data_IF_431139672220
#
_entry.id   IF_431139672220
#
_cell.length_a   1.000
_cell.length_b   1.000
_cell.length_c   1.000
_cell.angle_alpha   90.00
_cell.angle_beta   90.00
_cell.angle_gamma   90.00
#
_symmetry.space_group_name_H-M   'P 1'
#
loop_
_entity.id
_entity.type
_entity.pdbx_description
1 polymer ?
#
# COMPACT_ATOMS: atom_id res chain seq x y z
N UNK A 1 -5.73 25.93 -70.46
CA UNK A 1 -7.15 26.52 -70.69
C UNK A 1 -7.95 25.21 -70.75
N UNK A 2 -8.97 24.94 -69.87
CA UNK A 2 -9.61 23.81 -70.33
C UNK A 2 -10.05 23.55 -68.75
N UNK A 3 -11.32 23.85 -68.30
CA UNK A 3 -11.96 24.23 -66.50
C UNK A 3 -12.56 22.36 -66.12
N UNK A 4 -12.10 22.63 -64.55
CA UNK A 4 -13.16 21.06 -64.61
C UNK A 4 -14.16 21.51 -63.68
N UNK A 5 -15.72 20.54 -64.07
CA UNK A 5 -16.68 21.14 -63.46
C UNK A 5 -17.38 20.86 -62.37
N UNK A 6 -17.58 22.00 -61.70
CA UNK A 6 -18.18 21.71 -60.24
C UNK A 6 -19.41 21.15 -59.99
N UNK A 7 -19.84 20.87 -58.62
CA UNK A 7 -20.74 20.37 -58.16
C UNK A 7 -22.43 20.78 -58.49
N UNK A 8 -22.88 19.38 -58.55
CA UNK A 8 -24.13 19.47 -58.39
C UNK A 8 -24.92 18.20 -59.34
N UNK A 9 -25.25 17.62 -58.04
CA UNK A 9 -26.33 16.27 -58.24
C UNK A 9 -26.88 15.76 -57.10
N UNK A 10 -27.34 16.22 -56.22
CA UNK A 10 -28.07 15.55 -54.83
C UNK A 10 -29.04 15.05 -55.50
N UNK A 11 -29.68 13.59 -55.13
CA UNK A 11 -30.54 12.82 -55.00
C UNK A 11 -30.23 11.44 -54.23
N UNK A 12 -30.17 10.89 -53.16
CA UNK A 12 -30.81 10.39 -52.28
C UNK A 12 -32.04 8.99 -52.56
N UNK A 13 -31.79 8.40 -51.87
CA UNK A 13 -32.81 6.97 -51.55
C UNK A 13 -31.72 5.62 -51.93
N UNK A 14 -31.35 4.96 -50.79
CA UNK A 14 -32.17 4.01 -50.22
C UNK A 14 -31.14 3.06 -49.38
N UNK A 15 -31.52 3.32 -47.82
CA UNK A 15 -30.77 2.57 -47.09
C UNK A 15 -31.31 1.72 -46.62
N UNK A 16 -30.86 0.49 -47.53
CA UNK A 16 -31.06 -0.91 -47.54
C UNK A 16 -30.33 -1.86 -48.00
N UNK A 17 -28.75 -1.64 -48.07
CA UNK A 17 -28.20 -2.99 -48.11
C UNK A 17 -26.51 -2.63 -47.46
N UNK A 18 -26.19 -3.01 -46.26
CA UNK A 18 -24.88 -3.57 -45.71
C UNK A 18 -25.76 -3.80 -44.23
N UNK A 19 -25.88 -5.02 -43.73
CA UNK A 19 -26.35 -5.45 -42.57
C UNK A 19 -26.58 -6.79 -42.20
N UNK A 20 -25.46 -7.78 -42.66
CA UNK A 20 -25.12 -9.09 -42.72
C UNK A 20 -24.49 -8.96 -41.86
N UNK A 21 -24.73 -9.45 -40.33
CA UNK A 21 -23.92 -9.91 -39.14
C UNK A 21 -23.10 -11.22 -40.06
N UNK A 22 -21.67 -10.88 -39.49
CA UNK A 22 -20.74 -11.34 -39.73
C UNK A 22 -20.52 -12.40 -38.23
N UNK A 23 -21.69 -13.37 -37.77
CA UNK A 23 -21.11 -14.16 -36.85
C UNK A 23 -20.05 -15.00 -36.96
N UNK A 24 -18.74 -14.13 -37.17
CA UNK A 24 -17.66 -15.49 -36.75
C UNK A 24 -18.02 -15.86 -35.26
N UNK A 25 -18.17 -17.03 -35.31
CA UNK A 25 -18.20 -18.41 -33.90
C UNK A 25 -16.42 -18.16 -33.54
N UNK A 26 -16.17 -17.06 -32.92
CA UNK A 26 -15.11 -16.87 -31.51
C UNK A 26 -15.36 -18.05 -30.92
N UNK A 27 -14.96 -19.14 -30.46
CA UNK A 27 -15.22 -19.68 -29.05
C UNK A 27 -14.49 -18.98 -27.74
N UNK A 28 -15.16 -18.54 -27.02
CA UNK A 28 -15.17 -18.12 -25.42
C UNK A 28 -14.36 -19.00 -25.58
N UNK A 29 -13.16 -19.26 -25.11
CA UNK A 29 -12.11 -19.72 -24.48
C UNK A 29 -12.33 -18.88 -23.36
N UNK A 30 -13.05 -19.57 -22.40
CA UNK A 30 -13.25 -19.24 -20.83
C UNK A 30 -11.64 -20.03 -20.34
N UNK A 31 -10.99 -18.91 -19.65
CA UNK A 31 -9.94 -19.51 -19.36
C UNK A 31 -10.68 -20.59 -18.51
N UNK A 32 -9.81 -21.85 -18.13
CA UNK A 32 -9.94 -22.69 -17.27
C UNK A 32 -9.46 -22.26 -15.55
N UNK A 33 -10.56 -21.52 -15.33
CA UNK A 33 -9.92 -21.15 -13.87
C UNK A 33 -9.28 -22.02 -13.23
N UNK A 34 -8.01 -21.83 -13.07
CA UNK A 34 -7.35 -22.61 -11.92
C UNK A 34 -7.58 -22.70 -10.53
N UNK A 35 -8.65 -23.71 -9.92
CA UNK A 35 -9.15 -23.79 -8.42
C UNK A 35 -7.95 -23.05 -7.65
N UNK A 36 -8.21 -21.98 -7.07
CA UNK A 36 -7.75 -21.31 -5.61
C UNK A 36 -6.92 -22.69 -4.86
N UNK A 37 -5.91 -22.61 -4.46
CA UNK A 37 -5.43 -23.71 -3.76
C UNK A 37 -4.67 -22.68 -2.59
N UNK A 38 -5.74 -22.98 -0.82
CA UNK A 38 -5.02 -22.21 -0.20
C UNK A 38 -3.67 -22.35 0.37
N UNK A 39 -3.16 -23.34 -0.27
CA UNK A 39 -1.63 -23.73 0.06
C UNK A 39 -0.41 -22.40 -0.59
N UNK A 40 -0.90 -21.91 -1.72
CA UNK A 40 -0.52 -20.67 -2.04
C UNK A 40 -0.03 -19.45 -1.14
N UNK A 41 -0.85 -19.05 -0.13
CA UNK A 41 -0.49 -18.04 1.11
C UNK A 41 0.40 -18.61 2.54
N UNK A 42 1.01 -18.06 2.87
CA UNK A 42 1.54 -18.82 3.85
C UNK A 42 0.80 -18.53 5.27
N UNK A 43 0.87 -19.52 5.94
CA UNK A 43 0.13 -19.99 7.26
C UNK A 43 -0.24 -18.85 8.20
N UNK A 44 1.05 -17.59 8.35
CA UNK A 44 1.08 -17.14 9.15
C UNK A 44 0.38 -15.40 8.69
N UNK A 45 -0.60 -15.40 7.32
CA UNK A 45 -1.18 -14.53 6.64
C UNK A 45 -2.38 -14.78 7.46
N UNK A 46 -3.17 -13.79 7.56
CA UNK A 46 -5.00 -13.39 7.54
C UNK A 46 -5.57 -14.28 6.40
N UNK A 47 -6.51 -15.10 6.68
CA UNK A 47 -7.37 -15.79 5.52
C UNK A 47 -7.87 -14.68 4.46
N UNK A 48 -8.19 -15.03 3.78
CA UNK A 48 -8.76 -13.55 2.61
C UNK A 48 -10.05 -13.78 2.78
N UNK A 49 -10.85 -12.80 2.70
CA UNK A 49 -11.92 -12.06 3.17
C UNK A 49 -13.12 -12.87 2.33
N UNK A 50 -14.62 -13.51 2.68
CA UNK A 50 -15.29 -14.36 2.41
C UNK A 50 -15.72 -14.02 0.92
N UNK A 51 -16.47 -12.53 1.17
CA UNK A 51 -16.76 -12.13 -0.10
C UNK A 51 -15.78 -11.87 -1.50
N UNK A 52 -14.97 -12.16 -1.74
CA UNK A 52 -13.95 -12.42 -3.47
C UNK A 52 -14.68 -13.19 -4.19
N UNK A 53 -15.36 -13.38 -4.87
CA UNK A 53 -15.88 -13.96 -5.74
C UNK A 53 -14.70 -14.61 -7.06
N UNK A 54 -14.61 -15.97 -7.33
CA UNK A 54 -13.72 -17.01 -8.32
C UNK A 54 -12.98 -16.16 -8.87
N UNK A 55 -13.64 -15.36 -9.94
CA UNK A 55 -12.99 -14.57 -10.63
C UNK A 55 -12.19 -13.89 -10.58
N UNK A 56 -12.45 -12.97 -9.38
CA UNK A 56 -11.79 -11.82 -8.63
C UNK A 56 -10.33 -12.62 -8.03
N UNK A 57 -10.57 -13.72 -7.37
CA UNK A 57 -9.49 -14.44 -7.10
C UNK A 57 -8.41 -15.01 -8.06
N UNK A 58 -9.29 -15.81 -9.15
CA UNK A 58 -8.37 -15.82 -10.31
C UNK A 58 -7.44 -14.67 -10.85
N UNK A 59 -7.96 -13.85 -11.12
CA UNK A 59 -7.58 -12.33 -11.12
C UNK A 59 -6.00 -11.77 -10.26
N UNK A 60 -6.21 -11.85 -8.99
CA UNK A 60 -5.58 -11.17 -8.01
C UNK A 60 -4.52 -12.37 -7.78
N UNK A 61 -4.91 -14.07 -8.51
CA UNK A 61 -3.63 -15.15 -8.34
C UNK A 61 -2.74 -14.49 -9.57
N UNK A 62 -3.57 -14.04 -10.64
CA UNK A 62 -3.00 -14.54 -12.11
C UNK A 62 -2.14 -13.18 -12.16
N UNK A 63 -1.98 -11.84 -11.56
CA UNK A 63 -1.04 -11.05 -10.79
C UNK A 63 -0.57 -10.98 -9.93
N UNK A 64 -0.15 -12.01 -9.43
CA UNK A 64 0.42 -12.59 -8.10
C UNK A 64 0.22 -11.91 -7.04
N UNK A 65 -0.94 -11.14 -6.73
CA UNK A 65 -1.19 -10.48 -5.32
C UNK A 65 -1.20 -11.67 -4.04
N UNK A 66 -1.08 -13.12 -4.59
CA UNK A 66 -0.87 -14.27 -3.05
C UNK A 66 0.35 -13.85 -3.12
N UNK A 67 1.40 -13.68 -4.36
CA UNK A 67 2.65 -14.17 -4.29
C UNK A 67 3.68 -13.62 -3.28
N UNK A 68 4.76 -14.14 -2.17
CA UNK A 68 5.45 -13.87 -1.23
C UNK A 68 6.45 -13.91 -2.19
N UNK A 69 7.36 -13.53 -1.77
CA UNK A 69 9.09 -13.85 -2.07
C UNK A 69 9.61 -14.46 -1.27
N UNK A 70 10.44 -15.66 -1.53
CA UNK A 70 11.56 -16.25 -1.05
C UNK A 70 11.96 -15.56 0.43
N UNK A 71 12.04 -16.24 1.65
CA UNK A 71 12.20 -15.79 2.87
C UNK A 71 13.32 -15.08 3.20
N UNK A 72 14.53 -15.56 2.68
CA UNK A 72 15.63 -14.48 2.68
C UNK A 72 15.66 -12.99 2.13
N UNK A 73 15.13 -13.26 0.71
CA UNK A 73 14.49 -12.09 0.35
C UNK A 73 13.02 -11.02 1.06
N UNK A 74 12.53 -11.97 1.34
CA UNK A 74 10.88 -11.13 2.74
C UNK A 74 12.08 -10.61 3.57
N UNK A 75 12.60 -11.42 4.69
CA UNK A 75 12.97 -10.67 5.67
C UNK A 75 14.21 -9.38 5.75
N UNK A 76 15.07 -9.43 4.39
CA UNK A 76 15.94 -8.35 3.71
C UNK A 76 15.07 -7.35 3.64
N UNK A 77 13.87 -7.16 3.48
CA UNK A 77 13.20 -6.31 2.41
C UNK A 77 12.35 -5.75 3.77
N UNK A 78 12.20 -6.53 4.82
CA UNK A 78 11.53 -6.29 6.40
C UNK A 78 12.50 -5.87 7.17
N UNK A 79 13.56 -5.72 7.06
CA UNK A 79 14.73 -4.83 7.80
C UNK A 79 14.44 -3.35 7.54
N UNK A 80 16.00 -3.52 5.75
CA UNK A 80 15.29 -2.46 5.37
C UNK A 80 14.27 -1.38 5.80
N UNK A 81 12.88 -1.95 5.59
CA UNK A 81 12.08 -1.18 5.83
C UNK A 81 12.29 -0.24 7.30
N UNK A 82 12.39 -1.68 8.12
CA UNK A 82 12.74 -1.06 9.69
C UNK A 82 13.62 -0.18 9.88
N UNK A 83 14.99 -0.54 9.49
CA UNK A 83 16.31 0.19 9.31
C UNK A 83 15.95 2.07 8.94
N UNK A 84 15.65 2.12 7.21
CA UNK A 84 15.33 3.05 6.96
C UNK A 84 13.71 4.09 6.88
N UNK A 85 12.93 3.11 6.66
CA UNK A 85 11.66 3.65 6.67
C UNK A 85 10.60 3.63 7.75
N UNK A 86 10.53 2.85 8.92
CA UNK A 86 9.51 3.27 9.86
C UNK A 86 10.22 4.52 11.12
N UNK A 87 11.75 4.68 11.08
CA UNK A 87 11.94 5.85 11.61
C UNK A 87 11.26 7.47 11.30
N UNK A 88 10.65 7.34 10.06
CA UNK A 88 10.17 8.53 9.00
C UNK A 88 8.56 8.16 9.18
N UNK A 89 8.37 6.79 8.94
CA UNK A 89 6.57 7.02 8.87
C UNK A 89 6.56 5.91 9.41
N UNK A 90 6.58 5.64 11.23
CA UNK A 90 6.58 4.74 12.03
C UNK A 90 4.65 4.39 12.50
N UNK A 91 3.86 3.79 10.88
CA UNK A 91 2.58 3.68 10.93
C UNK A 91 2.80 1.99 11.53
N UNK A 92 3.08 1.40 11.67
CA UNK A 92 3.55 -0.34 12.41
C UNK A 92 3.48 -0.23 13.52
N UNK A 93 3.02 -1.56 14.14
CA UNK A 93 3.52 -2.40 15.30
C UNK A 93 4.60 -3.24 15.03
N UNK A 94 5.99 -2.93 15.07
CA UNK A 94 6.58 -3.69 14.61
C UNK A 94 6.53 -5.18 15.41
N UNK A 95 6.81 -4.92 16.29
CA UNK A 95 6.66 -6.61 17.52
C UNK A 95 5.64 -7.25 16.70
N UNK A 96 4.22 -6.79 16.71
CA UNK A 96 3.32 -7.18 15.86
C UNK A 96 3.46 -7.96 14.65
N UNK A 97 4.30 -7.53 13.44
CA UNK A 97 4.87 -8.01 12.45
C UNK A 97 5.63 -8.74 12.43
N UNK A 98 6.37 -8.63 13.47
CA UNK A 98 7.87 -10.14 13.85
C UNK A 98 7.45 -11.02 14.35
N UNK A 99 6.33 -11.07 15.19
CA UNK A 99 6.03 -12.18 15.91
C UNK A 99 5.61 -12.66 15.12
N UNK A 100 4.63 -11.95 14.51
CA UNK A 100 3.33 -12.41 13.53
C UNK A 100 4.06 -13.33 12.26
N UNK A 101 5.14 -13.07 11.63
CA UNK A 101 5.66 -13.73 10.68
C UNK A 101 6.38 -15.24 11.67
N UNK A 102 6.61 -15.02 12.31
CA UNK A 102 7.32 -16.64 13.29
C UNK A 102 5.92 -17.16 13.71
N UNK A 103 4.94 -16.80 13.56
CA UNK A 103 3.61 -17.27 13.87
C UNK A 103 2.93 -18.44 12.80
N UNK A 104 2.84 -19.33 12.75
CA UNK A 104 1.53 -20.13 12.37
C UNK A 104 0.01 -19.58 11.90
N UNK A 105 -0.13 -19.28 12.86
CA UNK A 105 -1.75 -18.98 13.18
C UNK A 105 -2.69 -17.60 12.28
N UNK A 106 -1.80 -17.04 11.51
CA UNK A 106 -2.41 -16.18 10.52
C UNK A 106 -2.63 -14.86 11.40
N UNK A 107 -1.84 -13.99 11.56
CA UNK A 107 -1.71 -12.46 12.00
C UNK A 107 -1.53 -11.53 11.74
N UNK A 108 -0.95 -11.65 10.07
CA UNK A 108 -0.56 -10.36 9.36
C UNK A 108 -1.20 -10.41 8.32
N UNK A 109 -1.92 -9.12 8.04
CA UNK A 109 -2.85 -7.93 7.04
C UNK A 109 -1.65 -8.67 5.86
N UNK A 110 -1.90 -9.45 4.36
CA UNK A 110 -1.78 -9.23 3.38
C UNK A 110 -1.24 -8.37 2.47
N UNK A 111 -2.44 -7.23 2.48
CA UNK A 111 -1.72 -6.33 2.12
C UNK A 111 -0.58 -5.20 2.51
N UNK A 112 -0.91 -5.58 3.92
CA UNK A 112 0.56 -4.41 4.55
C UNK A 112 1.39 -5.02 4.77
N UNK A 113 1.75 -6.49 4.96
CA UNK A 113 3.17 -7.22 4.27
C UNK A 113 3.53 -6.72 2.93
N UNK A 114 2.81 -6.60 1.60
CA UNK A 114 2.81 -6.21 0.60
C UNK A 114 3.57 -4.71 0.42
N UNK A 115 2.84 -4.25 1.47
CA UNK A 115 3.36 -2.78 1.17
C UNK A 115 4.31 -2.55 2.33
N UNK A 116 5.11 -3.09 2.88
CA UNK A 116 6.19 -3.19 3.63
C UNK A 116 7.08 -3.24 3.13
N UNK A 117 7.00 -4.87 2.51
CA UNK A 117 8.14 -5.08 1.26
C UNK A 117 8.55 -4.11 0.18
N UNK A 118 7.26 -3.76 -0.19
CA UNK A 118 7.54 -2.55 -1.25
C UNK A 118 8.28 -1.53 -1.10
N UNK A 119 8.10 -0.75 0.15
CA UNK A 119 8.14 0.31 1.10
C UNK A 119 10.27 0.03 1.10
N UNK A 120 10.05 -1.19 1.61
CA UNK A 120 11.88 -1.53 1.66
C UNK A 120 12.32 -1.89 0.43
N UNK A 121 11.96 -1.80 -0.59
CA UNK A 121 12.70 -1.92 -1.87
C UNK A 121 13.46 -0.53 -2.41
N UNK A 122 12.99 0.34 -2.02
CA UNK A 122 13.86 1.53 -1.99
C UNK A 122 15.41 1.76 -1.41
N UNK A 123 15.85 0.54 -0.32
CA UNK A 123 16.82 0.44 0.45
C UNK A 123 17.68 -0.85 0.22
N UNK A 124 17.09 -1.64 -0.47
CA UNK A 124 17.88 -3.48 -0.29
C UNK A 124 18.99 -3.25 -1.25
N UNK A 125 19.96 -3.89 -1.27
CA UNK A 125 21.07 -3.87 -2.04
C UNK A 125 20.63 -4.47 -3.86
N UNK A 126 20.79 -3.51 -4.36
CA UNK A 126 20.44 -4.33 -6.46
C UNK A 126 20.88 -6.35 -6.48
N UNK A 127 21.90 -6.52 -5.50
CA UNK A 127 22.05 -7.90 -5.53
C UNK A 127 20.97 -8.36 -4.72
N UNK A 128 20.33 -8.14 -3.92
CA UNK A 128 19.19 -9.09 -3.47
C UNK A 128 18.04 -9.12 -5.01
N UNK A 129 17.73 -7.79 -5.38
CA UNK A 129 16.92 -7.97 -6.05
C UNK A 129 17.28 -8.71 -7.63
N UNK A 130 18.76 -8.69 -8.03
CA UNK A 130 19.23 -9.56 -9.00
C UNK A 130 18.86 -10.79 -8.75
N UNK A 131 19.34 -11.26 -7.22
CA UNK A 131 19.49 -12.58 -7.00
C UNK A 131 17.90 -13.72 -6.67
N UNK A 132 16.59 -12.50 -6.65
CA UNK A 132 15.18 -12.69 -6.64
C UNK A 132 14.74 -12.80 -7.75
N UNK A 133 15.62 -12.74 -9.34
CA UNK A 133 15.19 -12.62 -10.69
C UNK A 133 14.58 -11.52 -11.31
N UNK A 134 14.36 -10.43 -10.73
CA UNK A 134 13.99 -9.07 -11.26
C UNK A 134 15.44 -8.07 -11.61
N UNK A 135 14.96 -7.50 -12.64
CA UNK A 135 16.10 -6.83 -13.47
C UNK A 135 16.69 -5.52 -13.03
N UNK A 136 15.23 -4.37 -12.71
CA UNK A 136 15.60 -3.60 -12.02
C UNK A 136 14.89 -3.23 -10.69
N UNK A 137 15.54 -2.36 -9.87
CA UNK A 137 14.79 -1.84 -8.52
C UNK A 137 13.35 -1.40 -9.28
N UNK A 138 12.86 -0.02 -10.29
CA UNK A 138 12.21 0.52 -10.36
C UNK A 138 11.13 -0.31 -10.94
N UNK A 139 11.52 -1.54 -11.55
CA UNK A 139 10.33 -2.54 -12.36
C UNK A 139 9.56 -3.42 -10.95
N UNK A 140 10.68 -3.71 -10.04
CA UNK A 140 10.76 -4.59 -9.19
C UNK A 140 9.50 -3.77 -8.23
N UNK A 141 9.76 -2.37 -7.67
CA UNK A 141 8.56 -1.42 -7.06
C UNK A 141 7.78 -1.62 -7.55
N UNK A 142 7.61 -1.38 -8.74
CA UNK A 142 6.31 -0.63 -9.92
C UNK A 142 5.52 -2.65 -9.65
N UNK A 143 6.07 -3.68 -9.74
CA UNK A 143 5.16 -4.91 -9.54
C UNK A 143 4.96 -4.87 -7.78
N UNK A 144 5.57 -4.57 -6.82
CA UNK A 144 5.20 -4.68 -5.47
C UNK A 144 4.08 -3.79 -5.58
N UNK A 145 4.08 -1.93 -5.89
CA UNK A 145 2.98 -1.32 -5.82
C UNK A 145 1.68 -1.91 -6.66
N UNK A 146 1.63 -2.65 -7.56
CA UNK A 146 0.68 -3.20 -8.09
C UNK A 146 -0.05 -4.32 -7.03
N UNK A 147 0.92 -4.98 -6.48
CA UNK A 147 0.02 -6.31 -5.66
C UNK A 147 -0.53 -5.65 -4.75
N UNK A 148 0.13 -4.28 -4.15
CA UNK A 148 -1.22 -3.55 -2.99
C UNK A 148 -2.20 -2.46 -3.36
N UNK A 149 -1.92 -2.01 -4.44
CA UNK A 149 -2.97 -1.30 -5.41
C UNK A 149 -3.85 -2.51 -5.70
N UNK A 150 -3.55 -3.63 -6.33
CA UNK A 150 -4.68 -4.78 -6.59
C UNK A 150 -5.54 -5.10 -4.90
N UNK A 151 -4.63 -5.42 -4.06
CA UNK A 151 -5.66 -5.71 -3.17
C UNK A 151 -6.24 -4.75 -2.40
N UNK A 152 -5.76 -3.87 -2.59
CA UNK A 152 -7.39 -2.48 -2.27
C UNK A 152 -8.11 -2.25 -2.88
N UNK A 153 -7.90 -2.24 -4.65
CA UNK A 153 -8.69 -2.36 -5.37
C UNK A 153 -10.16 -3.56 -5.41
N UNK A 154 -9.64 -4.55 -4.68
CA UNK A 154 -10.69 -5.63 -4.24
C UNK A 154 -11.25 -5.94 -3.09
N UNK A 155 -10.68 -4.92 -2.27
CA UNK A 155 -11.29 -5.09 -1.22
C UNK A 155 -10.91 -6.10 -0.19
N UNK A 156 -9.65 -6.74 -0.48
CA UNK A 156 -8.63 -7.76 0.21
C UNK A 156 -8.93 -7.34 1.69
N UNK A 157 -8.88 -6.51 2.34
CA UNK A 157 -8.66 -6.44 3.98
C UNK A 157 -9.54 -5.69 4.72
N UNK A 158 -10.36 -6.05 5.57
CA UNK A 158 -11.39 -5.31 5.96
C UNK A 158 -11.07 -4.67 7.12
N UNK A 159 -9.81 -4.93 7.69
CA UNK A 159 -9.28 -3.99 8.81
C UNK A 159 -8.62 -2.76 8.41
N UNK A 160 -9.47 -1.28 8.60
CA UNK A 160 -9.14 -0.51 7.90
C UNK A 160 -7.79 -0.15 8.98
N UNK A 161 -7.62 0.31 10.02
CA UNK A 161 -6.36 0.44 10.81
C UNK A 161 -5.07 -0.17 9.46
N UNK A 162 -5.20 -1.58 9.34
CA UNK A 162 -4.33 -2.25 8.12
C UNK A 162 -4.23 -1.36 7.01
N UNK A 163 -5.36 -1.12 6.43
CA UNK A 163 -5.78 -0.24 5.41
C UNK A 163 -5.06 0.84 5.58
N UNK A 164 -5.15 1.87 6.40
CA UNK A 164 -4.88 3.44 6.40
C UNK A 164 -2.92 2.90 6.34
N UNK A 165 -2.66 2.06 7.22
CA UNK A 165 -1.06 1.24 7.29
C UNK A 165 -0.15 1.28 5.76
N UNK A 166 -0.90 0.69 4.88
CA UNK A 166 -1.00 0.34 3.09
C UNK A 166 -1.12 1.54 2.33
N UNK A 167 -1.48 2.23 2.31
CA UNK A 167 -2.06 3.19 1.75
C UNK A 167 -0.63 4.45 1.96
N UNK A 168 -0.75 4.10 3.33
CA UNK A 168 0.47 5.72 3.85
C UNK A 168 1.57 4.87 3.19
N UNK A 169 2.18 3.55 3.25
CA UNK A 169 3.42 2.96 2.57
C UNK A 169 3.57 3.21 1.09
N UNK A 170 1.97 2.99 0.07
CA UNK A 170 2.17 3.45 -1.05
C UNK A 170 2.61 4.83 -1.42
N UNK A 171 1.72 5.84 -0.52
CA UNK A 171 2.76 6.85 -0.57
C UNK A 171 3.92 7.65 -1.37
N UNK A 172 4.93 6.01 -0.75
CA UNK A 172 6.58 6.29 -0.71
C UNK A 172 6.80 6.15 -2.40
N UNK A 173 5.53 5.58 -3.00
CA UNK A 173 6.00 5.51 -4.56
C UNK A 173 6.30 6.15 -5.30
N UNK A 174 7.32 6.51 -6.29
CA UNK A 174 7.92 7.41 -7.06
C UNK A 174 7.42 7.05 -8.09
N UNK A 175 5.97 7.92 -8.38
CA UNK A 175 5.51 8.09 -9.84
C UNK A 175 6.22 8.50 -10.89
N UNK A 176 6.21 7.66 -11.94
CA UNK A 176 6.63 8.59 -13.34
C UNK A 176 5.65 9.79 -13.55
N UNK A 177 5.82 11.04 -14.18
CA UNK A 177 5.32 12.06 -14.37
C UNK A 177 3.91 11.33 -15.24
N UNK A 178 3.23 12.29 -14.82
CA UNK A 178 2.14 11.95 -15.67
C UNK A 178 0.74 10.86 -15.10
N UNK A 179 1.00 10.10 -14.29
CA UNK A 179 0.31 9.12 -13.31
C UNK A 179 -1.20 10.03 -12.89
N UNK A 180 -2.16 9.11 -12.74
CA UNK A 180 -3.44 10.42 -12.32
C UNK A 180 -3.69 9.46 -11.10
N UNK A 181 -3.18 8.02 -10.30
CA UNK A 181 -2.88 8.11 -8.85
C UNK A 181 -1.95 8.33 -8.24
N UNK A 182 -1.18 9.53 -8.46
CA UNK A 182 0.01 10.29 -7.68
C UNK A 182 0.12 10.13 -6.26
N UNK A 183 1.06 10.67 -5.64
CA UNK A 183 0.90 10.70 -3.93
C UNK A 183 0.28 11.33 -3.15
N UNK A 184 -0.34 12.51 -3.67
CA UNK A 184 -1.52 12.79 -3.15
C UNK A 184 -2.92 12.23 -3.54
N UNK A 185 -2.87 11.73 -4.37
CA UNK A 185 -4.19 10.42 -4.65
C UNK A 185 -4.22 9.36 -3.45
N UNK A 186 -3.04 8.88 -3.37
CA UNK A 186 -3.13 7.92 -1.80
C UNK A 186 -3.12 8.35 -0.91
N UNK A 187 -1.85 9.89 -0.47
CA UNK A 187 -2.32 10.99 0.63
C UNK A 187 -4.00 10.90 0.92
N UNK A 188 -4.65 11.15 0.09
CA UNK A 188 -5.98 11.47 0.33
C UNK A 188 -6.97 9.91 0.38
N UNK A 189 -6.60 9.27 0.09
CA UNK A 189 -7.22 7.94 0.49
C UNK A 189 -6.91 7.60 1.80
N UNK A 190 -5.49 7.45 2.12
CA UNK A 190 -5.63 7.05 3.72
C UNK A 190 -5.68 8.24 4.62
N UNK A 191 -6.35 9.72 4.24
CA UNK A 191 -7.05 10.32 5.11
C UNK A 191 -8.18 9.97 4.99
N UNK A 192 -8.89 9.84 4.01
CA UNK A 192 -10.44 9.14 4.09
C UNK A 192 -10.70 8.20 4.85
N UNK A 193 -9.87 7.12 4.34
CA UNK A 193 -9.86 5.66 5.78
C UNK A 193 -9.86 6.47 6.85
N UNK A 194 -8.58 6.94 7.08
CA UNK A 194 -8.14 7.60 8.75
C UNK A 194 -9.54 8.21 9.52
N UNK A 195 -10.20 8.94 8.85
CA UNK A 195 -11.28 9.58 9.27
C UNK A 195 -12.41 8.48 9.46
N UNK A 196 -12.61 7.22 8.34
CA UNK A 196 -13.66 6.82 8.49
C UNK A 196 -13.72 5.54 9.88
N UNK A 197 -12.86 5.33 10.30
CA UNK A 197 -11.98 4.54 11.13
C UNK A 197 -11.86 5.69 12.48
N UNK A 198 -12.08 6.58 12.72
CA UNK A 198 -12.06 7.60 13.74
C UNK A 198 -10.06 7.73 14.65
N UNK A 199 -9.65 7.73 13.29
CA UNK A 199 -8.21 7.87 14.01
C UNK A 199 -8.02 9.00 14.51
N UNK A 200 -8.36 9.94 13.34
CA UNK A 200 -8.75 11.44 14.07
C UNK A 200 -9.23 12.00 15.38
N UNK A 201 -9.79 11.14 16.22
CA UNK A 201 -10.60 10.98 17.49
C UNK A 201 -9.44 10.43 18.57
N UNK A 202 -9.45 11.30 19.35
CA UNK A 202 -9.45 10.67 20.98
C UNK A 202 -9.51 9.20 21.20
N UNK A 203 -9.19 8.00 21.64
CA UNK A 203 -9.46 6.91 21.84
C UNK A 203 -9.63 6.72 22.96
N UNK A 204 -10.90 6.12 23.05
CA UNK A 204 -12.08 6.01 24.99
C UNK A 204 -10.86 5.03 25.05
N UNK A 205 -10.83 5.11 26.25
CA UNK A 205 -9.83 3.92 27.26
C UNK A 205 -10.66 2.67 27.41
N UNK A 206 -11.89 2.76 27.40
CA UNK A 206 -12.38 1.50 27.97
C UNK A 206 -12.98 0.46 26.71
N UNK A 207 -12.32 1.15 25.10
CA UNK A 207 -13.06 0.62 24.19
C UNK A 207 -12.19 -0.56 24.01
N UNK A 208 -11.11 -0.36 23.96
CA UNK A 208 -9.22 -0.58 23.37
C UNK A 208 -8.32 -0.38 24.81
N UNK A 209 -7.47 -1.49 24.09
CA UNK A 209 -6.29 -1.55 24.88
C UNK A 209 -5.08 -0.09 25.05
N UNK A 210 -4.14 0.17 25.88
CA UNK A 210 -3.43 0.95 26.16
C UNK A 210 -2.30 0.92 24.21
N UNK A 211 -2.36 -0.07 23.84
CA UNK A 211 -1.14 -0.29 22.41
C UNK A 211 -1.84 -0.19 21.19
N UNK A 212 -3.22 -0.67 21.19
CA UNK A 212 -4.31 -0.27 20.07
C UNK A 212 -4.64 1.08 20.15
N UNK A 213 -4.76 2.25 21.59
CA UNK A 213 -5.05 3.17 21.46
C UNK A 213 -3.48 3.94 21.38
N UNK A 214 -2.45 3.54 21.50
CA UNK A 214 -1.07 4.51 20.90
C UNK A 214 -0.52 3.95 19.37
N UNK A 215 -1.00 3.13 19.15
CA UNK A 215 -1.09 2.91 17.53
C UNK A 215 -1.86 3.48 17.03
N UNK A 216 -2.90 3.87 16.94
CA UNK A 216 -4.05 4.75 16.44
C UNK A 216 -3.86 5.94 16.56
N UNK A 217 -3.49 6.55 17.82
CA UNK A 217 -2.98 7.84 17.85
C UNK A 217 -1.65 7.58 16.82
N UNK A 218 -0.36 7.23 16.95
CA UNK A 218 0.76 7.13 16.24
C UNK A 218 0.10 7.36 14.08
N UNK A 219 -0.56 6.25 14.48
CA UNK A 219 -1.03 6.16 12.56
C UNK A 219 -1.53 7.96 12.77
N UNK A 220 -2.61 8.12 13.09
CA UNK A 220 -3.31 9.49 12.58
C UNK A 220 -2.30 10.60 12.44
N UNK A 221 -1.10 10.65 13.36
CA UNK A 221 -0.09 11.56 13.20
C UNK A 221 1.01 11.55 12.42
N UNK A 222 1.07 10.21 11.82
CA UNK A 222 1.57 9.84 10.62
C UNK A 222 0.44 10.47 9.26
N UNK A 223 -0.59 10.00 9.28
CA UNK A 223 -1.41 10.94 8.10
C UNK A 223 -1.24 11.84 8.16
N UNK A 224 -1.62 12.52 9.20
CA UNK A 224 -1.17 14.40 9.36
C UNK A 224 -0.28 15.02 8.71
N UNK A 225 1.51 14.34 9.56
CA UNK A 225 2.50 14.75 8.55
C UNK A 225 3.17 14.15 7.04
N UNK A 226 2.18 12.67 6.39
CA UNK A 226 2.31 12.92 5.51
C UNK A 226 1.32 14.11 4.64
N UNK A 227 0.54 13.91 4.88
CA UNK A 227 -0.55 15.10 4.11
C UNK A 227 0.47 16.34 3.84
N UNK A 228 1.04 17.11 5.06
CA UNK A 228 1.71 18.25 4.71
C UNK A 228 3.24 18.12 4.18
N UNK A 229 3.79 16.89 4.24
CA UNK A 229 4.84 16.62 3.92
C UNK A 229 4.92 16.48 1.97
N UNK A 230 3.76 16.12 1.58
CA UNK A 230 3.28 15.85 0.24
C UNK A 230 2.54 16.80 -0.13
N UNK A 231 1.71 18.15 0.26
CA UNK A 231 1.31 19.04 -0.11
C UNK A 231 2.80 20.02 -0.24
N UNK A 232 3.89 20.15 -0.07
CA UNK A 232 4.30 21.14 0.84
C UNK A 232 5.64 20.50 -1.03
N UNK A 233 6.17 19.59 -1.29
CA UNK A 233 6.83 18.38 -1.95
C UNK A 233 6.06 18.72 -3.56
N UNK A 234 4.42 18.47 -3.53
CA UNK A 234 3.81 18.89 -4.39
C UNK A 234 3.19 19.93 -5.18
N UNK A 235 3.52 20.98 -4.42
CA UNK A 235 2.68 22.27 -4.11
C UNK A 235 1.53 22.55 -4.26
N UNK A 236 0.52 21.76 -3.81
CA UNK A 236 -0.65 20.93 -3.70
C UNK A 236 -0.71 21.88 -2.00
N UNK A 237 -2.87 21.59 -1.85
CA UNK A 237 -2.75 22.02 -0.83
C UNK A 237 -3.24 20.85 -0.41
N UNK A 238 -3.21 21.13 0.88
CA UNK A 238 -3.50 20.20 2.22
C UNK A 238 -4.64 19.60 2.51
N UNK A 239 -4.66 18.33 2.65
CA UNK A 239 -6.29 17.81 2.34
C UNK A 239 -6.97 17.43 3.90
N UNK A 240 -6.15 17.53 5.04
CA UNK A 240 -6.80 17.39 6.46
C UNK A 240 -7.40 18.60 6.68
N UNK A 241 -8.84 18.65 6.43
CA UNK A 241 -9.71 20.10 6.26
C UNK A 241 -10.05 20.09 7.92
N UNK A 242 -10.43 18.98 8.45
CA UNK A 242 -11.69 18.78 9.44
C UNK A 242 -11.06 18.33 10.23
N UNK A 243 -11.53 19.43 11.71
CA UNK A 243 -10.99 19.30 13.08
C UNK A 243 -11.08 17.64 13.93
N UNK A 244 -9.90 17.73 14.14
CA UNK A 244 -9.46 16.89 15.28
C UNK A 244 -9.10 16.71 16.50
N UNK A 245 -9.38 16.21 17.72
CA UNK A 245 -9.61 16.13 18.69
C UNK A 245 -8.33 15.53 19.18
N UNK A 246 -7.22 14.35 18.69
CA UNK A 246 -6.25 13.10 19.04
C UNK A 246 -5.09 14.15 19.83
N UNK A 247 -4.79 14.02 20.49
CA UNK A 247 -4.04 14.18 21.71
C UNK A 247 -2.48 14.18 21.10
N UNK A 248 -1.58 14.94 20.84
CA UNK A 248 -0.32 15.10 20.78
C UNK A 248 0.78 13.55 20.99
N UNK A 249 1.05 13.42 20.22
CA UNK A 249 1.83 12.11 20.26
C UNK A 249 2.92 12.64 21.66
N UNK A 250 3.30 11.66 22.76
CA UNK A 250 4.30 10.96 23.69
C UNK A 250 5.14 10.53 23.34
N UNK A 251 6.18 9.78 24.12
CA UNK A 251 7.08 9.48 23.64
C UNK A 251 6.59 7.77 24.39
N UNK A 252 5.81 7.88 25.22
CA UNK A 252 4.90 6.18 25.74
C UNK A 252 4.38 5.76 24.30
N UNK A 253 3.85 6.50 23.61
CA UNK A 253 3.38 5.93 22.13
C UNK A 253 4.03 5.39 20.87
N UNK A 254 5.42 5.27 21.63
CA UNK A 254 6.26 4.50 20.31
C UNK A 254 6.86 3.30 21.75
N UNK A 255 6.17 2.23 20.72
CA UNK A 255 6.73 1.29 21.20
C UNK A 255 8.59 1.00 20.94
N UNK A 256 8.97 0.14 22.39
CA UNK A 256 10.30 0.08 22.71
C UNK A 256 10.49 -1.58 21.71
N UNK A 257 11.51 -1.59 20.71
CA UNK A 257 11.57 -2.36 20.08
C UNK A 257 12.86 -3.94 20.11
N UNK A 258 12.11 -5.11 20.54
CA UNK A 258 13.26 -5.83 21.17
C UNK A 258 12.96 -6.97 20.00
N UNK A 259 13.64 -7.03 19.23
CA UNK A 259 14.05 -8.33 17.78
C UNK A 259 14.73 -9.55 18.29
N UNK A 260 14.00 -10.66 17.99
CA UNK A 260 14.70 -11.76 17.40
C UNK A 260 15.08 -11.99 16.27
N UNK A 261 14.82 -11.28 14.92
CA UNK A 261 15.35 -11.24 13.78
C UNK A 261 16.22 -11.24 13.65
N UNK A 262 17.20 -11.96 12.89
CA UNK A 262 19.12 -11.74 13.06
C UNK A 262 19.81 -10.76 12.53
N UNK A 263 19.21 -9.30 13.29
CA UNK A 263 19.79 -8.44 12.41
C UNK A 263 21.14 -8.16 12.94
N UNK A 264 21.52 -7.46 12.00
CA UNK A 264 23.43 -6.83 12.31
C UNK A 264 23.25 -6.44 13.65
N UNK A 265 24.54 -6.48 14.53
CA UNK A 265 24.86 -5.26 15.80
C UNK A 265 24.68 -3.96 15.42
N UNK A 266 24.06 -3.34 15.86
CA UNK A 266 24.27 -1.52 15.47
C UNK A 266 22.87 -0.95 14.74
N UNK A 267 21.87 -1.98 14.65
CA UNK A 267 20.87 -1.64 13.85
C UNK A 267 19.75 -0.87 13.97
N UNK A 268 18.75 -0.25 14.23
CA UNK A 268 17.95 0.57 14.41
C UNK A 268 17.08 -0.05 15.53
N UNK A 269 17.05 -1.15 14.94
CA UNK A 269 16.24 -2.25 16.01
C UNK A 269 16.65 -2.20 17.52
N UNK A 270 17.98 -2.24 17.36
CA UNK A 270 19.17 -2.89 19.00
C UNK A 270 19.38 -1.31 18.85
N UNK A 271 19.45 -0.45 18.62
CA UNK A 271 19.96 0.84 19.23
C UNK A 271 18.74 1.82 20.05
N UNK A 272 18.31 1.92 21.22
CA UNK A 272 17.52 2.21 22.01
C UNK A 272 17.35 4.00 21.98
N UNK A 273 18.64 4.46 21.58
CA UNK A 273 19.12 6.13 22.10
C UNK A 273 18.70 6.38 20.75
N UNK A 274 19.19 5.58 19.71
CA UNK A 274 18.94 6.28 18.26
C UNK A 274 17.19 6.63 17.82
N UNK A 275 16.37 5.65 18.67
CA UNK A 275 14.83 5.02 18.61
C UNK A 275 14.31 6.18 19.81
N UNK A 276 14.44 6.11 20.61
CA UNK A 276 14.05 7.23 21.19
C UNK A 276 14.68 8.44 20.81
N UNK A 277 15.41 9.04 20.07
CA UNK A 277 15.97 10.29 18.81
C UNK A 277 15.06 10.43 18.25
N UNK A 278 14.73 9.34 17.35
CA UNK A 278 13.57 9.56 16.22
C UNK A 278 12.85 9.65 16.76
N UNK A 279 11.82 9.13 18.18
CA UNK A 279 10.83 9.19 18.46
C UNK A 279 10.28 10.71 18.83
N UNK A 280 11.55 10.94 19.27
CA UNK A 280 11.21 12.90 19.42
C UNK A 280 11.68 13.73 18.30
N UNK A 281 12.23 13.34 17.34
CA UNK A 281 11.89 13.96 16.04
C UNK A 281 10.88 13.99 15.18
N UNK A 282 10.52 12.96 15.21
CA UNK A 282 8.93 12.92 14.55
C UNK A 282 8.00 13.70 15.79
N UNK A 283 7.62 13.37 16.51
CA UNK A 283 6.80 14.15 17.55
C UNK A 283 7.52 16.04 17.75
N UNK A 284 8.31 16.32 16.89
CA UNK A 284 8.89 17.54 16.94
C UNK A 284 8.17 17.97 15.56
N UNK A 285 8.72 17.65 14.21
CA UNK A 285 8.13 16.96 13.06
C UNK A 285 6.94 17.40 12.29
N UNK A 286 6.13 16.87 13.92
CA UNK A 286 4.01 16.46 13.95
C UNK A 286 3.74 18.08 14.50
N UNK A 287 4.89 18.43 15.63
CA UNK A 287 4.12 19.44 16.12
C UNK A 287 4.35 20.76 15.08
N UNK A 288 5.57 20.53 14.34
CA UNK A 288 5.98 22.05 13.00
C UNK A 288 4.54 21.45 12.35
N UNK A 289 4.16 20.55 11.78
CA UNK A 289 3.34 19.90 11.30
C UNK A 289 1.54 21.28 11.30
N UNK A 290 1.62 21.19 12.17
CA UNK A 290 0.61 22.11 13.01
C UNK A 290 0.60 23.44 12.73
N UNK A 291 1.78 24.17 12.90
CA UNK A 291 2.23 25.34 13.05
C UNK A 291 2.00 26.24 11.16
#
# INVERSE_FOLDING_TARGET
>A
MAPGPSLDDVDDVTLQDLATPLISSTSEHRPLLIPFNPKDIPCYVKPLPPNLGPVELAYLKERGGFSIPEDSFRDGLIQVYIEYVYPHLPCLDLNALVTGIDNTTGSISLIVLHAVMFAGLAFVGMCHISSAGFSTRKATQTRFFEKVRLLYEFDCEPDRVALVQALLLMTLHSHPLHEQKDMWYWTGRAISEAYSCGLHRAANPSDMTAQEAALRKKLWWCVFVRDRLVALGMRRGMQVTVAYDAPMLTRDDFDSFLLSLGLADGSFARDMEKQRRLSTIFIATAKLCIA
#
